data_IF_391711298907
#
_entry.id   IF_391711298907
#
_cell.length_a   1.000
_cell.length_b   1.000
_cell.length_c   1.000
_cell.angle_alpha   90.00
_cell.angle_beta   90.00
_cell.angle_gamma   90.00
#
_symmetry.space_group_name_H-M   'P 1'
#
loop_
_entity.id
_entity.type
_entity.pdbx_description
1 polymer ?
#
# COMPACT_ATOMS: atom_id res chain seq x y z
N UNK A 1 -1.58 71.82 -19.14
CA UNK A 1 -1.07 70.62 -20.11
C UNK A 1 -0.66 69.40 -19.97
N UNK A 2 -2.36 68.91 -19.83
CA UNK A 2 -2.27 67.76 -20.66
C UNK A 2 -1.69 66.11 -20.23
N UNK A 3 -1.72 65.64 -19.68
CA UNK A 3 -3.33 64.68 -19.73
C UNK A 3 -2.91 63.53 -21.26
N UNK A 4 -2.74 62.19 -20.96
CA UNK A 4 -2.75 61.17 -21.97
C UNK A 4 -2.59 60.42 -21.26
N UNK A 5 -3.83 59.36 -20.36
CA UNK A 5 -4.43 58.37 -20.18
C UNK A 5 -4.15 57.19 -21.41
N UNK A 6 -3.38 55.73 -21.25
CA UNK A 6 -3.48 55.13 -21.93
C UNK A 6 -4.10 53.93 -21.42
N UNK A 7 -5.70 54.03 -21.54
CA UNK A 7 -6.98 53.25 -21.52
C UNK A 7 -6.76 52.18 -21.89
N UNK A 8 -6.63 50.65 -21.18
CA UNK A 8 -8.17 50.08 -21.33
C UNK A 8 -8.92 49.15 -22.64
N UNK A 9 -7.36 49.32 -23.57
CA UNK A 9 -7.57 48.17 -24.59
C UNK A 9 -7.47 47.45 -24.85
N UNK A 10 -6.26 46.78 -24.24
CA UNK A 10 -5.47 45.74 -23.96
C UNK A 10 -6.27 44.18 -23.77
N UNK A 11 -6.98 45.07 -21.95
CA UNK A 11 -7.51 43.32 -21.41
C UNK A 11 -9.18 43.25 -21.96
N UNK A 12 -9.48 43.84 -23.25
CA UNK A 12 -10.67 43.79 -23.37
C UNK A 12 -10.68 42.65 -24.75
N UNK A 13 -9.84 42.78 -25.41
CA UNK A 13 -9.31 41.88 -26.41
C UNK A 13 -9.06 40.11 -25.78
N UNK A 14 -8.32 40.48 -24.67
CA UNK A 14 -8.27 39.18 -24.57
C UNK A 14 -8.70 38.40 -23.78
N UNK A 15 -9.98 39.03 -22.89
CA UNK A 15 -11.22 38.34 -22.45
C UNK A 15 -12.41 37.81 -23.30
N UNK A 16 -12.23 37.57 -25.05
CA UNK A 16 -13.13 37.82 -25.86
C UNK A 16 -12.56 36.06 -26.80
N UNK A 17 -11.03 35.72 -26.54
CA UNK A 17 -10.52 35.20 -27.00
C UNK A 17 -10.58 33.36 -25.62
N UNK A 18 -10.89 33.40 -24.73
CA UNK A 18 -10.85 32.39 -23.60
C UNK A 18 -12.12 32.09 -23.38
N UNK A 19 -13.47 32.98 -24.03
CA UNK A 19 -14.96 32.27 -23.29
C UNK A 19 -15.04 31.42 -25.05
N UNK A 20 -14.32 31.37 -25.52
CA UNK A 20 -14.55 30.98 -27.24
C UNK A 20 -13.69 29.25 -26.64
N UNK A 21 -13.16 29.03 -25.99
CA UNK A 21 -12.60 27.72 -26.29
C UNK A 21 -12.87 26.74 -24.71
N UNK A 22 -14.07 26.68 -24.31
CA UNK A 22 -15.03 26.47 -23.32
C UNK A 22 -16.40 26.20 -23.62
N UNK A 23 -16.13 26.37 -24.84
CA UNK A 23 -17.79 26.14 -25.73
C UNK A 23 -18.81 25.05 -26.49
N UNK A 24 -17.36 23.78 -26.40
CA UNK A 24 -16.95 22.66 -26.94
C UNK A 24 -16.41 21.05 -26.64
N UNK A 25 -17.32 21.10 -25.55
CA UNK A 25 -16.95 19.96 -24.84
C UNK A 25 -18.72 19.30 -24.01
N UNK A 26 -19.80 19.73 -25.38
CA UNK A 26 -20.76 19.19 -25.47
C UNK A 26 -20.85 17.61 -24.63
N UNK A 27 -21.64 17.68 -24.32
CA UNK A 27 -22.47 16.78 -23.16
C UNK A 27 -22.09 14.96 -24.19
N UNK A 28 -21.20 14.47 -23.18
CA UNK A 28 -21.82 12.57 -23.89
C UNK A 28 -22.24 12.00 -22.47
N UNK A 29 -23.07 12.13 -22.18
CA UNK A 29 -23.80 11.28 -21.54
C UNK A 29 -23.81 10.10 -22.33
N UNK A 30 -23.11 8.74 -22.17
CA UNK A 30 -23.24 7.31 -22.37
C UNK A 30 -23.73 7.14 -20.54
N UNK A 31 -25.37 7.49 -20.45
CA UNK A 31 -25.89 6.43 -19.83
C UNK A 31 -26.08 4.86 -20.54
N UNK A 32 -25.98 4.05 -19.43
CA UNK A 32 -27.02 3.05 -19.24
C UNK A 32 -27.03 1.70 -21.01
N UNK A 33 -26.77 0.80 -20.45
CA UNK A 33 -27.30 -0.44 -20.79
C UNK A 33 -27.36 -1.54 -19.70
N UNK A 34 -28.30 -1.26 -18.70
CA UNK A 34 -28.66 -2.06 -18.08
C UNK A 34 -29.97 -3.42 -18.90
N UNK A 35 -28.82 -4.73 -19.03
CA UNK A 35 -29.77 -5.76 -19.34
C UNK A 35 -29.79 -6.44 -18.02
N UNK A 36 -30.90 -6.86 -17.80
CA UNK A 36 -31.26 -7.93 -16.62
C UNK A 36 -31.86 -8.98 -16.45
N UNK A 37 -31.57 -10.32 -16.33
CA UNK A 37 -32.36 -11.28 -16.13
C UNK A 37 -31.88 -12.39 -17.00
N UNK A 38 -31.56 -13.54 -16.73
CA UNK A 38 -32.33 -14.35 -15.39
C UNK A 38 -31.96 -15.96 -15.09
N UNK A 39 -31.42 -16.29 -14.31
CA UNK A 39 -31.45 -17.61 -13.56
C UNK A 39 -31.05 -18.81 -14.16
N UNK A 40 -30.48 -19.55 -13.29
CA UNK A 40 -30.25 -21.05 -12.89
C UNK A 40 -29.50 -21.58 -11.80
N UNK A 41 -30.49 -22.20 -11.06
CA UNK A 41 -30.13 -22.51 -9.95
C UNK A 41 -29.10 -23.58 -9.04
N UNK A 42 -28.76 -23.78 -7.83
CA UNK A 42 -28.02 -24.65 -7.62
C UNK A 42 -28.10 -26.22 -7.51
N UNK A 43 -26.91 -27.10 -7.62
CA UNK A 43 -27.04 -28.63 -7.06
C UNK A 43 -26.27 -28.53 -5.40
N UNK A 44 -27.62 -29.46 -4.84
CA UNK A 44 -27.10 -29.94 -3.72
C UNK A 44 -26.13 -31.32 -3.57
N UNK A 45 -25.65 -31.84 -2.72
CA UNK A 45 -25.14 -32.96 -2.03
C UNK A 45 -23.66 -33.46 -2.27
N UNK A 46 -22.98 -33.65 -1.32
CA UNK A 46 -23.41 -34.87 -0.12
C UNK A 46 -22.81 -34.62 1.25
N UNK A 47 -23.09 -34.74 2.01
CA UNK A 47 -22.56 -35.11 3.44
C UNK A 47 -22.49 -36.61 3.51
N UNK A 48 -20.95 -36.79 4.39
CA UNK A 48 -20.39 -37.85 4.43
C UNK A 48 -19.35 -37.89 5.63
N UNK A 49 -19.89 -38.06 6.71
CA UNK A 49 -19.63 -38.35 7.98
C UNK A 49 -19.52 -39.61 8.43
N UNK A 50 -18.76 -40.35 8.68
CA UNK A 50 -18.87 -41.70 10.04
C UNK A 50 -17.41 -41.77 10.40
N UNK A 51 -16.49 -42.71 11.51
CA UNK A 51 -16.84 -42.34 12.88
C UNK A 51 -15.46 -42.28 13.46
N UNK A 52 -15.81 -41.94 14.70
CA UNK A 52 -14.81 -41.55 16.33
C UNK A 52 -14.58 -43.33 16.19
N UNK A 53 -12.93 -42.90 16.69
CA UNK A 53 -12.19 -44.47 17.48
C UNK A 53 -11.35 -43.61 18.48
N UNK A 54 -11.76 -43.96 19.67
CA UNK A 54 -11.14 -43.88 21.01
C UNK A 54 -9.97 -44.79 21.07
N UNK A 55 -8.95 -44.70 21.21
CA UNK A 55 -8.43 -45.43 22.36
C UNK A 55 -6.87 -44.58 22.85
N UNK A 56 -6.96 -44.01 24.13
CA UNK A 56 -5.57 -44.05 24.89
C UNK A 56 -4.74 -45.28 24.84
N UNK A 57 -3.33 -44.89 25.20
CA UNK A 57 -2.56 -45.40 26.02
C UNK A 57 -0.96 -44.21 26.20
N UNK A 58 -0.61 -44.47 27.02
CA UNK A 58 0.79 -43.62 27.30
C UNK A 58 1.96 -43.73 26.92
N UNK A 59 2.91 -42.79 27.28
CA UNK A 59 4.53 -42.82 27.87
C UNK A 59 5.10 -43.83 26.47
N UNK A 60 6.47 -43.49 27.42
CA UNK A 60 7.92 -42.33 27.50
C UNK A 60 8.90 -42.81 26.85
N UNK A 61 9.70 -41.36 26.81
CA UNK A 61 11.14 -41.79 26.54
C UNK A 61 11.78 -40.17 25.68
N UNK A 62 12.28 -39.68 27.26
CA UNK A 62 13.43 -39.72 27.84
C UNK A 62 14.44 -38.66 27.17
N UNK A 63 14.86 -37.48 28.16
CA UNK A 63 15.70 -36.68 28.24
C UNK A 63 16.85 -36.88 27.44
N UNK A 64 17.11 -35.57 26.67
CA UNK A 64 18.63 -35.20 26.34
C UNK A 64 18.57 -33.64 26.33
N UNK A 65 19.19 -33.44 27.62
CA UNK A 65 19.61 -32.12 27.88
C UNK A 65 20.99 -31.41 27.10
N UNK A 66 20.84 -30.89 25.96
CA UNK A 66 21.25 -29.77 25.63
C UNK A 66 21.87 -28.66 26.30
N UNK A 67 23.40 -28.82 26.68
CA UNK A 67 23.71 -27.55 27.36
C UNK A 67 23.41 -25.86 26.70
N UNK A 68 22.58 -25.18 27.59
CA UNK A 68 21.92 -23.95 27.49
C UNK A 68 23.72 -23.58 26.68
N UNK A 69 23.43 -23.24 25.36
CA UNK A 69 24.41 -21.63 25.67
C UNK A 69 23.76 -20.29 26.01
N UNK A 70 24.65 -19.76 27.06
CA UNK A 70 24.12 -18.53 27.43
C UNK A 70 23.62 -17.65 26.45
N UNK A 71 22.51 -17.50 26.50
CA UNK A 71 22.20 -15.96 25.79
C UNK A 71 22.39 -15.22 26.30
N UNK A 72 23.44 -14.66 26.66
CA UNK A 72 24.10 -13.48 27.25
C UNK A 72 22.87 -11.95 27.00
N UNK A 73 22.38 -11.65 28.76
CA UNK A 73 21.22 -10.96 29.10
C UNK A 73 21.60 -9.24 28.48
N UNK A 74 22.02 -9.52 27.61
CA UNK A 74 22.56 -7.88 26.88
C UNK A 74 20.40 -7.42 27.02
N UNK A 75 20.85 -6.01 27.14
CA UNK A 75 19.79 -5.46 27.76
C UNK A 75 18.64 -4.92 25.79
N UNK A 76 17.32 -5.68 26.00
CA UNK A 76 16.62 -5.68 24.17
C UNK A 76 16.80 -4.24 24.11
N UNK A 77 17.29 -3.40 24.36
CA UNK A 77 17.32 -2.07 23.53
C UNK A 77 18.43 -1.62 22.86
N UNK A 78 19.84 -2.53 23.17
CA UNK A 78 20.66 -1.94 21.77
C UNK A 78 20.28 -2.57 20.74
N UNK A 79 19.10 -3.90 20.53
CA UNK A 79 19.04 -4.34 18.94
C UNK A 79 18.01 -3.43 18.55
N UNK A 80 16.99 -3.08 19.31
CA UNK A 80 16.02 -2.12 18.85
C UNK A 80 16.78 -0.59 18.47
N UNK A 81 17.57 -0.40 18.96
CA UNK A 81 18.42 0.92 18.80
C UNK A 81 19.41 0.83 17.41
N UNK A 82 19.71 -0.18 17.30
CA UNK A 82 20.42 -0.24 16.44
C UNK A 82 19.59 -0.64 14.93
N UNK A 83 18.95 -1.57 14.89
CA UNK A 83 17.75 -1.30 13.82
C UNK A 83 17.27 0.16 13.36
N UNK A 84 16.36 0.89 14.48
CA UNK A 84 16.02 1.88 13.79
C UNK A 84 17.17 2.94 13.22
N UNK A 85 18.61 2.71 13.43
CA UNK A 85 19.57 3.38 13.07
C UNK A 85 20.11 3.15 11.85
N UNK A 86 20.00 1.76 11.37
CA UNK A 86 19.73 1.21 10.07
C UNK A 86 19.16 1.80 9.44
N UNK A 87 17.86 1.92 9.72
CA UNK A 87 16.71 2.20 8.73
C UNK A 87 16.63 3.29 8.55
N UNK A 88 16.83 4.04 9.33
CA UNK A 88 16.82 5.93 9.38
C UNK A 88 18.00 5.92 8.18
N UNK A 89 19.51 5.92 8.54
CA UNK A 89 20.23 5.82 7.07
C UNK A 89 19.76 5.34 5.99
N UNK A 90 18.81 4.24 5.95
CA UNK A 90 18.76 4.38 4.95
C UNK A 90 17.62 5.23 3.72
N UNK A 91 16.61 5.30 4.58
CA UNK A 91 15.74 6.46 3.72
C UNK A 91 16.31 7.76 3.93
N UNK A 92 17.15 8.24 4.61
CA UNK A 92 18.02 9.59 4.23
C UNK A 92 18.91 9.35 3.23
N UNK A 93 19.63 8.19 2.88
CA UNK A 93 19.93 7.61 1.33
C UNK A 93 19.40 7.97 0.59
N UNK A 94 18.24 7.31 0.69
CA UNK A 94 16.78 7.30 -0.53
C UNK A 94 16.44 8.46 -0.82
N UNK A 95 16.91 9.03 0.31
CA UNK A 95 16.13 10.95 -0.16
C UNK A 95 14.80 11.33 0.41
N UNK A 96 14.44 10.25 1.39
CA UNK A 96 13.01 9.77 2.33
C UNK A 96 11.95 9.74 1.01
N UNK A 97 11.18 8.93 1.02
CA UNK A 97 9.99 8.54 -0.22
C UNK A 97 9.21 9.31 0.46
N UNK A 98 8.89 10.46 -0.62
CA UNK A 98 7.74 11.93 -0.30
C UNK A 98 6.90 11.19 -1.83
N UNK A 99 5.41 10.84 -1.49
CA UNK A 99 4.92 10.75 -2.29
C UNK A 99 4.05 12.37 -2.66
N UNK A 100 4.04 12.22 -4.09
CA UNK A 100 3.21 13.59 -4.53
C UNK A 100 1.77 13.81 -4.16
N UNK A 101 0.87 12.17 -3.98
CA UNK A 101 -0.15 12.33 -3.45
C UNK A 101 -0.71 13.52 -2.16
N UNK A 102 -2.03 14.40 -1.92
CA UNK A 102 -1.81 14.43 -0.94
C UNK A 102 -2.82 13.98 0.02
N UNK A 103 -3.59 12.92 -0.99
CA UNK A 103 -4.35 12.38 0.00
C UNK A 103 -3.87 11.11 1.60
N UNK A 104 -4.87 10.99 2.39
CA UNK A 104 -4.13 10.68 3.51
C UNK A 104 -5.75 9.57 3.99
N UNK A 105 -4.87 8.19 4.22
CA UNK A 105 -5.15 7.01 4.37
C UNK A 105 -5.69 6.34 6.10
N UNK A 106 -6.38 6.10 6.57
CA UNK A 106 -6.48 5.36 8.52
C UNK A 106 -5.55 4.33 7.67
N UNK A 107 -5.20 3.05 9.09
CA UNK A 107 -4.22 2.35 8.88
C UNK A 107 -5.38 0.84 8.40
N UNK A 108 -6.80 1.30 9.25
CA UNK A 108 -8.00 0.30 8.79
C UNK A 108 -8.56 0.29 7.38
N UNK A 109 -8.23 1.49 6.92
CA UNK A 109 -8.55 1.46 5.11
C UNK A 109 -7.52 1.14 4.60
N UNK A 110 -6.23 0.82 4.92
CA UNK A 110 -4.99 0.59 3.96
C UNK A 110 -5.10 -1.05 4.50
N UNK A 111 -6.00 -2.07 5.38
CA UNK A 111 -5.73 -2.71 5.92
C UNK A 111 -6.96 -3.65 5.04
N UNK A 112 -7.92 -2.72 3.97
CA UNK A 112 -8.74 -4.05 3.89
C UNK A 112 -8.36 -4.17 2.07
N UNK A 113 -6.92 -3.83 2.03
CA UNK A 113 -6.28 -3.89 0.23
C UNK A 113 -5.72 -4.58 0.72
N UNK A 114 -5.69 -6.24 0.87
CA UNK A 114 -4.61 -7.42 1.21
C UNK A 114 -5.08 -8.58 0.28
N UNK A 115 -4.96 -8.12 -0.86
CA UNK A 115 -5.44 -9.53 -1.94
C UNK A 115 -4.40 -9.46 -2.93
N UNK A 116 -4.31 -10.57 -3.84
CA UNK A 116 -2.99 -9.99 -4.95
C UNK A 116 -3.57 -9.63 -5.50
N UNK A 117 -4.75 -8.72 -5.83
CA UNK A 117 -5.29 -8.62 -7.27
C UNK A 117 -5.78 -6.90 -6.55
N UNK A 118 -5.36 -6.89 -5.41
CA UNK A 118 -6.23 -5.17 -4.19
C UNK A 118 -4.64 -5.23 -3.01
N UNK A 119 -3.84 -4.77 -3.31
CA UNK A 119 -3.02 -4.85 -1.82
C UNK A 119 -2.28 -3.26 -2.13
N UNK A 120 -2.47 -2.77 -1.07
CA UNK A 120 -1.72 -1.68 -0.53
C UNK A 120 -0.87 -2.28 0.72
N UNK A 121 0.35 -1.55 0.86
CA UNK A 121 0.80 -1.51 1.43
C UNK A 121 1.68 -0.13 2.31
N UNK A 122 2.35 -0.29 3.69
CA UNK A 122 2.57 1.39 4.05
C UNK A 122 4.40 1.46 3.86
N UNK A 123 4.78 1.92 3.38
CA UNK A 123 6.52 1.98 3.59
C UNK A 123 7.06 3.48 4.11
N UNK A 124 7.39 3.41 5.38
CA UNK A 124 8.18 5.61 5.66
C UNK A 124 6.80 6.20 5.64
N UNK A 125 6.14 6.01 6.16
CA UNK A 125 4.44 6.65 6.51
C UNK A 125 3.41 6.57 5.02
N UNK A 126 4.27 5.92 3.44
CA UNK A 126 3.61 6.42 2.50
C UNK A 126 2.74 4.79 2.33
N UNK A 127 1.46 5.22 1.44
CA UNK A 127 0.92 4.37 0.95
C UNK A 127 0.65 3.97 -0.32
N UNK A 128 1.16 2.87 -0.75
CA UNK A 128 1.04 2.42 -1.90
C UNK A 128 0.30 1.47 -2.23
N UNK A 129 -0.10 1.52 -3.10
CA UNK A 129 -1.20 0.45 -4.54
C UNK A 129 -0.18 0.09 -5.23
N UNK A 130 0.47 -1.39 -4.92
CA UNK A 130 1.33 -2.48 -5.74
C UNK A 130 0.49 -3.55 -6.05
N UNK A 131 -0.67 -3.27 -6.52
CA UNK A 131 -1.71 -4.77 -6.72
C UNK A 131 -0.95 -5.01 -8.33
N UNK A 132 -0.90 -4.18 -9.50
CA UNK A 132 -0.49 -4.66 -10.55
C UNK A 132 1.16 -5.33 -10.49
N UNK A 133 2.07 -4.34 -9.72
CA UNK A 133 3.55 -5.01 -9.33
C UNK A 133 3.49 -6.44 -9.08
N UNK A 134 2.59 -6.88 -7.89
CA UNK A 134 2.61 -8.07 -7.22
C UNK A 134 3.33 -9.22 -7.98
N UNK A 135 2.71 -8.69 -9.27
CA UNK A 135 3.55 -10.49 -10.09
C UNK A 135 4.55 -10.12 -10.71
N UNK A 136 5.47 -9.52 -10.50
CA UNK A 136 6.57 -8.86 -11.12
C UNK A 136 7.48 -8.67 -9.83
N UNK A 137 7.02 -8.52 -8.72
CA UNK A 137 7.84 -8.27 -7.38
C UNK A 137 8.85 -9.83 -7.43
N UNK A 138 10.35 -9.15 -7.49
CA UNK A 138 11.65 -9.89 -7.48
C UNK A 138 11.30 -10.69 -6.46
N UNK A 139 11.21 -10.56 -5.18
CA UNK A 139 10.22 -11.52 -3.65
C UNK A 139 9.79 -12.64 -3.65
N UNK A 140 9.18 -12.50 -5.21
CA UNK A 140 8.02 -13.17 -5.33
C UNK A 140 6.55 -12.48 -4.19
N UNK A 141 5.23 -13.80 -3.84
CA UNK A 141 4.61 -13.29 -2.90
C UNK A 141 4.76 -12.77 -1.83
N UNK A 142 6.31 -12.84 -1.21
CA UNK A 142 6.35 -12.40 -0.02
C UNK A 142 5.77 -10.92 0.18
N UNK A 143 5.54 -10.16 -0.97
CA UNK A 143 5.09 -8.97 -0.29
C UNK A 143 3.83 -9.08 0.11
N UNK A 144 3.10 -9.88 -0.31
CA UNK A 144 1.45 -9.99 0.65
C UNK A 144 1.63 -10.21 2.04
N UNK A 145 2.61 -10.08 2.26
CA UNK A 145 2.99 -10.35 4.01
C UNK A 145 3.13 -8.94 4.57
N UNK A 146 2.70 -8.16 3.59
CA UNK A 146 2.98 -6.06 4.33
C UNK A 146 1.41 -5.95 4.46
N UNK A 147 0.52 -6.89 4.50
CA UNK A 147 -0.87 -6.74 4.82
C UNK A 147 -1.37 -6.14 6.47
N UNK A 148 -2.22 -5.24 6.21
CA UNK A 148 -2.85 -5.31 7.96
C UNK A 148 -2.30 -3.75 8.14
N UNK A 149 -1.99 -3.05 7.25
CA UNK A 149 -1.83 -1.42 7.31
C UNK A 149 -0.30 -0.84 8.27
N UNK A 150 0.07 -1.95 8.51
CA UNK A 150 1.56 -1.96 9.34
C UNK A 150 2.39 -1.46 8.58
N UNK A 151 3.43 -0.28 8.91
CA UNK A 151 4.54 0.12 8.15
C UNK A 151 5.65 -0.76 7.95
N UNK A 152 6.22 -1.09 6.59
CA UNK A 152 6.98 -2.36 6.34
C UNK A 152 8.27 -1.54 6.31
N UNK A 153 8.50 -0.33 6.37
CA UNK A 153 9.88 0.27 6.72
C UNK A 153 11.11 -0.34 6.52
N UNK A 154 11.11 -1.08 7.86
CA UNK A 154 12.19 -1.57 8.09
C UNK A 154 12.36 -2.87 7.66
N UNK A 155 11.31 -3.85 7.05
CA UNK A 155 11.65 -4.61 6.52
C UNK A 155 11.97 -4.62 5.04
N UNK A 156 11.40 -3.28 4.13
CA UNK A 156 12.08 -3.07 3.25
C UNK A 156 13.35 -2.82 2.88
N UNK A 157 13.97 -1.78 4.31
CA UNK A 157 15.15 -1.28 4.10
C UNK A 157 16.10 -3.07 4.00
N UNK A 158 15.69 -4.25 4.61
CA UNK A 158 16.56 -5.25 5.08
C UNK A 158 16.70 -5.78 3.22
N UNK A 159 15.76 -5.86 2.64
CA UNK A 159 15.67 -6.78 1.25
C UNK A 159 16.36 -5.78 0.27
N UNK A 160 16.01 -4.57 0.35
CA UNK A 160 16.22 -3.46 -0.66
C UNK A 160 17.02 -2.50 -1.10
N UNK A 161 17.89 -2.31 -2.09
CA UNK A 161 18.48 -1.18 -1.77
C UNK A 161 18.04 0.39 -1.92
N UNK A 162 18.65 1.16 -1.51
CA UNK A 162 18.02 2.75 -1.57
C UNK A 162 17.98 3.76 -2.72
N UNK A 163 18.34 3.03 -3.52
CA UNK A 163 17.86 3.19 -4.98
C UNK A 163 16.66 2.60 -5.46
N UNK A 164 16.20 1.67 -5.32
CA UNK A 164 14.89 1.11 -4.98
C UNK A 164 13.91 2.52 -5.20
N UNK A 165 13.80 2.52 -3.76
CA UNK A 165 12.97 3.96 -3.34
C UNK A 165 12.28 4.54 -4.70
N UNK A 166 12.92 4.81 -5.14
CA UNK A 166 12.64 5.86 -6.38
C UNK A 166 11.63 5.60 -7.21
N UNK A 167 11.38 4.17 -7.49
CA UNK A 167 10.46 2.90 -8.00
C UNK A 167 9.07 3.29 -7.15
N UNK A 168 9.13 2.98 -5.88
CA UNK A 168 8.23 3.28 -5.57
C UNK A 168 7.14 4.32 -5.28
N UNK A 169 7.99 5.49 -6.07
CA UNK A 169 6.87 6.74 -5.74
C UNK A 169 5.99 6.60 -6.99
N UNK A 170 5.85 5.83 -7.68
CA UNK A 170 5.33 5.50 -8.94
C UNK A 170 3.82 4.74 -8.78
N UNK A 171 3.73 3.84 -7.52
CA UNK A 171 2.91 3.43 -6.46
C UNK A 171 2.08 4.05 -5.60
N UNK A 172 2.33 5.51 -5.30
CA UNK A 172 2.10 6.25 -4.12
C UNK A 172 1.09 6.94 -4.25
N UNK A 173 0.11 6.23 -3.45
CA UNK A 173 -1.68 6.86 -3.70
C UNK A 173 -1.88 7.91 -2.68
N UNK A 174 -0.53 7.97 -1.69
CA UNK A 174 -1.05 8.83 -0.41
C UNK A 174 -0.30 8.15 0.75
N UNK A 175 -0.56 8.80 1.59
CA UNK A 175 0.30 8.80 3.44
C UNK A 175 -0.91 8.83 4.27
N UNK A 176 -0.09 7.93 5.34
CA UNK A 176 -1.23 7.51 6.11
C UNK A 176 -1.64 9.02 7.49
N UNK A 177 -2.37 8.71 7.72
CA UNK A 177 -3.51 9.52 8.78
C UNK A 177 -1.88 9.60 10.48
N UNK A 178 -1.25 10.31 10.43
CA UNK A 178 -0.94 10.29 11.51
C UNK A 178 -2.28 10.76 12.67
N UNK A 179 -2.39 9.33 13.63
CA UNK A 179 -3.57 9.48 14.31
C UNK A 179 -2.62 10.39 16.24
#
# INVERSE_FOLDING_TARGET
MLEHDWSGGVLAVLALLVVTACGVISSCDVCGLSIVKQVMAPSDRSDGGVPEATAVRSSPSTATETPMLELDDRPRGAAAGKANKYVEEFYQAAGHLRCPQLQRYTQEEVARHRTKDDLWIVVDSNVLNVSAFVPHHPGGDVILDGVGGQDMATVFAYFHDPSTVRLMLSFCIGRILLQ
#
